data_IF_377770269087
#
_entry.id   IF_377770269087
#
_cell.length_a   1.000
_cell.length_b   1.000
_cell.length_c   1.000
_cell.angle_alpha   90.00
_cell.angle_beta   90.00
_cell.angle_gamma   90.00
#
_symmetry.space_group_name_H-M   'P 1'
#
loop_
_entity.id
_entity.type
_entity.pdbx_description
1 polymer ?
#
# COMPACT_ATOMS: atom_id res chain seq x y z
N UNK A 1 9.12 -22.36 4.86
CA UNK A 1 9.93 -23.34 4.20
C UNK A 1 11.47 -23.05 4.53
N UNK A 2 12.36 -23.78 5.04
CA UNK A 2 13.82 -23.46 4.70
C UNK A 2 14.77 -22.27 5.74
N UNK A 3 13.93 -22.00 6.76
CA UNK A 3 13.97 -20.82 7.40
C UNK A 3 13.69 -19.33 6.90
N UNK A 4 13.04 -19.30 5.90
CA UNK A 4 12.14 -18.06 5.53
C UNK A 4 11.24 -18.39 5.67
N UNK A 5 10.51 -16.80 6.26
CA UNK A 5 9.20 -16.44 6.53
C UNK A 5 8.13 -16.86 4.83
N UNK A 6 7.19 -17.01 5.05
CA UNK A 6 6.14 -16.84 3.91
C UNK A 6 4.61 -16.88 4.19
N UNK A 7 3.67 -16.36 3.44
CA UNK A 7 2.60 -16.55 3.56
C UNK A 7 1.79 -17.55 3.99
N UNK A 8 0.86 -17.99 4.63
CA UNK A 8 0.04 -18.85 5.10
C UNK A 8 -0.39 -19.51 3.38
N UNK A 9 0.20 -20.88 3.55
CA UNK A 9 -0.29 -21.66 2.60
C UNK A 9 -1.13 -22.85 2.67
N UNK A 10 -2.54 -23.33 2.37
CA UNK A 10 -3.19 -24.05 2.25
C UNK A 10 -4.47 -24.15 2.19
N UNK A 11 -5.98 -24.79 2.29
CA UNK A 11 -7.12 -25.62 1.74
C UNK A 11 -7.68 -24.02 3.04
N UNK A 12 -7.51 -24.59 4.21
CA UNK A 12 -8.32 -23.81 5.24
C UNK A 12 -7.45 -22.51 5.57
N UNK A 13 -7.99 -21.10 5.77
CA UNK A 13 -7.62 -20.10 6.76
C UNK A 13 -6.47 -20.56 7.75
N UNK A 14 -5.71 -19.99 7.56
CA UNK A 14 -4.35 -19.92 9.12
C UNK A 14 -5.27 -19.68 10.08
N UNK A 15 -6.61 -19.15 10.18
CA UNK A 15 -7.61 -18.40 11.50
C UNK A 15 -8.67 -18.96 11.21
N UNK A 16 -9.31 -18.32 12.07
CA UNK A 16 -10.71 -18.61 12.03
C UNK A 16 -11.30 -17.13 11.13
N UNK A 17 -12.45 -17.23 10.30
CA UNK A 17 -12.13 -15.83 9.21
C UNK A 17 -13.81 -15.23 10.15
N UNK A 18 -13.51 -14.07 10.77
CA UNK A 18 -14.82 -13.28 11.69
C UNK A 18 -16.22 -13.12 10.60
N UNK A 19 -17.07 -13.60 11.27
CA UNK A 19 -18.40 -13.58 10.71
C UNK A 19 -18.71 -12.42 10.47
N UNK A 20 -19.02 -12.44 8.78
CA UNK A 20 -19.60 -11.31 7.93
C UNK A 20 -18.49 -10.78 7.71
N UNK A 21 -17.14 -11.54 7.60
CA UNK A 21 -15.82 -10.96 6.45
C UNK A 21 -16.23 -11.02 5.12
N UNK A 22 -15.93 -10.10 4.33
CA UNK A 22 -15.44 -10.58 2.54
C UNK A 22 -14.01 -10.85 2.80
N UNK A 23 -14.22 -12.11 2.03
CA UNK A 23 -13.38 -12.87 1.85
C UNK A 23 -12.91 -12.40 0.11
N UNK A 24 -11.83 -11.45 -0.14
CA UNK A 24 -11.38 -11.49 -1.75
C UNK A 24 -10.26 -12.31 -1.80
N UNK A 25 -10.10 -12.13 -3.13
CA UNK A 25 -9.66 -12.98 -4.37
C UNK A 25 -8.39 -11.46 -4.53
N UNK A 26 -7.33 -11.75 -4.50
CA UNK A 26 -6.37 -11.23 -4.87
C UNK A 26 -5.11 -11.22 -5.77
N UNK A 27 -5.25 -12.04 -5.82
CA UNK A 27 -4.53 -12.79 -7.32
C UNK A 27 -3.71 -14.46 -7.47
N UNK A 28 -2.68 -14.54 -7.97
CA UNK A 28 -2.14 -15.64 -7.70
C UNK A 28 -0.39 -15.96 -7.04
N UNK A 29 -0.33 -16.60 -6.63
CA UNK A 29 0.85 -16.71 -6.13
C UNK A 29 1.67 -18.39 -6.57
N UNK A 30 2.55 -18.63 -7.22
CA UNK A 30 2.60 -20.28 -7.76
C UNK A 30 1.69 -20.77 -8.64
N UNK A 31 0.80 -19.63 -8.95
CA UNK A 31 -0.41 -21.04 -9.98
C UNK A 31 -1.62 -21.07 -8.95
N UNK A 32 -1.62 -21.10 -7.60
CA UNK A 32 -3.03 -21.04 -6.54
C UNK A 32 -2.81 -19.41 -6.34
N UNK A 33 -4.72 -19.68 -6.16
CA UNK A 33 -6.08 -18.42 -6.03
C UNK A 33 -5.19 -17.92 -4.38
N UNK A 34 -4.82 -16.50 -4.18
CA UNK A 34 -4.18 -15.63 -3.03
C UNK A 34 -5.60 -14.79 -2.98
N UNK A 35 -5.87 -15.20 -1.40
CA UNK A 35 -7.24 -14.62 -0.75
C UNK A 35 -6.67 -13.99 1.06
N UNK A 36 -8.17 -12.76 0.90
CA UNK A 36 -7.34 -12.40 2.04
C UNK A 36 -8.97 -11.57 2.65
N UNK A 37 -9.02 -11.67 4.12
CA UNK A 37 -9.69 -11.35 4.75
C UNK A 37 -9.27 -10.15 5.89
N UNK A 38 -10.27 -9.48 6.51
CA UNK A 38 -9.98 -8.57 7.59
C UNK A 38 -10.25 -9.38 8.84
N UNK A 39 -9.14 -9.02 9.63
CA UNK A 39 -9.27 -9.77 11.10
C UNK A 39 -9.59 -8.88 12.06
N UNK A 40 -10.24 -8.84 13.19
CA UNK A 40 -11.08 -7.91 13.98
C UNK A 40 -10.06 -6.96 15.16
N UNK A 41 -9.36 -8.44 15.65
CA UNK A 41 -8.09 -8.81 16.61
C UNK A 41 -6.57 -8.74 16.00
N UNK A 42 -5.54 -8.53 16.56
CA UNK A 42 -4.37 -8.64 16.20
C UNK A 42 -4.25 -10.63 16.49
N UNK A 43 -3.45 -10.85 15.75
CA UNK A 43 -3.13 -12.64 15.97
C UNK A 43 -2.05 -12.75 17.36
N UNK A 44 -2.74 -13.31 18.60
CA UNK A 44 -1.20 -13.41 19.59
C UNK A 44 -0.22 -14.33 18.81
N UNK A 45 0.85 -14.25 19.27
CA UNK A 45 1.97 -14.95 18.94
C UNK A 45 3.11 -14.20 18.46
N UNK A 46 4.42 -15.32 18.84
CA UNK A 46 5.55 -14.79 19.11
C UNK A 46 6.75 -15.34 18.05
N UNK A 47 7.80 -15.52 17.74
CA UNK A 47 8.94 -15.79 17.07
C UNK A 47 8.49 -17.22 17.05
N UNK A 48 8.01 -17.94 17.57
CA UNK A 48 8.45 -19.69 18.02
C UNK A 48 7.29 -20.06 17.41
N UNK A 49 6.27 -19.17 17.38
CA UNK A 49 4.77 -19.61 16.74
C UNK A 49 4.53 -20.12 15.42
N UNK A 50 3.93 -21.08 14.95
CA UNK A 50 3.65 -21.76 13.75
C UNK A 50 3.62 -20.57 12.64
N UNK A 51 2.56 -19.39 13.21
CA UNK A 51 2.03 -18.27 12.91
C UNK A 51 2.58 -16.86 13.29
N UNK A 52 2.87 -15.85 12.33
CA UNK A 52 3.29 -14.51 13.19
C UNK A 52 2.89 -13.19 12.72
N UNK A 53 2.14 -12.58 13.12
CA UNK A 53 1.29 -11.23 12.83
C UNK A 53 2.59 -10.01 12.08
N UNK A 54 2.73 -10.07 11.09
CA UNK A 54 3.68 -9.07 11.08
C UNK A 54 2.97 -7.76 10.15
N UNK A 55 3.79 -6.46 10.27
CA UNK A 55 3.38 -5.39 9.00
C UNK A 55 4.03 -5.43 7.98
N UNK A 56 3.09 -5.08 7.11
CA UNK A 56 3.87 -5.37 5.64
C UNK A 56 5.07 -4.77 5.54
N UNK A 57 5.28 -3.42 5.66
CA UNK A 57 6.62 -2.76 5.63
C UNK A 57 8.06 -3.36 6.34
N UNK A 58 7.38 -3.81 7.40
CA UNK A 58 8.61 -5.17 8.33
C UNK A 58 9.09 -6.64 7.28
N UNK A 59 7.68 -6.86 6.62
CA UNK A 59 7.93 -7.85 5.69
C UNK A 59 8.69 -8.03 4.33
N UNK A 60 8.97 -6.65 4.40
CA UNK A 60 9.70 -6.43 2.77
C UNK A 60 11.25 -7.33 2.86
N UNK A 61 12.17 -7.44 3.79
CA UNK A 61 13.46 -8.16 3.42
C UNK A 61 13.22 -9.72 4.06
N UNK A 62 11.76 -9.96 4.15
CA UNK A 62 11.78 -11.45 4.63
C UNK A 62 10.79 -12.27 4.11
N UNK A 63 10.06 -11.51 3.42
CA UNK A 63 8.92 -12.34 2.27
C UNK A 63 9.83 -12.52 0.42
N UNK A 64 9.37 -13.68 0.46
CA UNK A 64 9.69 -13.79 -1.19
C UNK A 64 9.11 -12.38 -1.83
N UNK A 65 9.41 -12.31 -2.79
CA UNK A 65 8.94 -11.09 -3.94
C UNK A 65 7.77 -10.85 -4.43
N UNK A 66 7.50 -12.24 -4.81
CA UNK A 66 5.74 -12.37 -5.21
C UNK A 66 5.22 -12.56 -4.25
N UNK A 67 5.00 -13.07 -3.15
CA UNK A 67 4.15 -13.46 -1.57
C UNK A 67 4.15 -11.50 -1.33
N UNK A 68 5.32 -10.25 -1.28
CA UNK A 68 5.49 -9.15 -0.79
C UNK A 68 4.69 -8.56 -1.69
N UNK A 69 4.80 -8.49 -2.76
CA UNK A 69 3.69 -7.67 -3.93
C UNK A 69 2.13 -8.10 -3.45
N UNK A 70 1.33 -9.64 -3.71
CA UNK A 70 0.63 -9.61 -3.19
C UNK A 70 0.03 -9.38 -1.55
N UNK A 71 0.82 -9.53 -0.96
CA UNK A 71 0.72 -8.73 0.62
C UNK A 71 0.42 -7.02 0.31
N UNK A 72 1.10 -6.53 -0.57
CA UNK A 72 0.71 -5.20 -0.52
C UNK A 72 -1.02 -4.98 -1.08
N UNK A 73 -1.13 -5.67 -2.66
CA UNK A 73 -2.59 -5.87 -2.61
C UNK A 73 -3.30 -6.37 -1.92
N UNK A 74 -3.21 -7.07 -1.00
CA UNK A 74 -4.05 -7.06 0.12
C UNK A 74 -4.14 -6.76 1.17
N UNK A 75 -3.28 -5.28 1.84
CA UNK A 75 -3.13 -4.74 2.48
C UNK A 75 -4.29 -3.21 1.23
N UNK A 76 -3.53 -2.74 0.44
CA UNK A 76 -4.93 -2.21 -0.42
C UNK A 76 -6.52 -2.38 -0.52
N UNK A 77 -6.86 -3.30 -0.76
CA UNK A 77 -7.79 -3.96 -1.15
C UNK A 77 -8.47 -4.48 -0.02
N UNK A 78 -7.92 -4.99 1.32
CA UNK A 78 -9.00 -4.06 2.81
C UNK A 78 -8.89 -2.95 3.30
N UNK A 79 -7.91 -2.10 3.12
CA UNK A 79 -7.97 -0.59 3.16
C UNK A 79 -8.95 -0.06 2.53
N UNK A 80 -9.30 -0.60 1.61
CA UNK A 80 -10.47 0.01 0.35
C UNK A 80 -11.71 -0.36 1.14
N UNK A 81 -11.70 -1.51 1.51
CA UNK A 81 -13.03 -2.65 1.75
C UNK A 81 -13.52 -1.82 3.13
N UNK A 82 -12.70 -1.59 4.10
CA UNK A 82 -12.70 -1.10 5.43
C UNK A 82 -13.04 0.35 5.59
N UNK A 83 -13.00 1.26 4.29
CA UNK A 83 -13.16 2.66 3.99
C UNK A 83 -14.35 2.34 3.54
N UNK A 84 -14.91 1.98 2.47
CA UNK A 84 -15.54 2.16 1.32
C UNK A 84 -16.80 1.26 2.05
N UNK A 85 -17.35 0.89 3.16
CA UNK A 85 -18.63 0.68 3.97
C UNK A 85 -19.71 1.75 4.50
N UNK A 86 -19.73 2.50 3.75
CA UNK A 86 -20.29 3.54 3.85
C UNK A 86 -20.12 4.65 2.73
N UNK A 87 -21.27 5.15 2.19
CA UNK A 87 -20.87 6.04 0.92
C UNK A 87 -20.86 7.57 1.50
N UNK A 88 -19.66 8.28 0.78
CA UNK A 88 -19.40 9.38 1.12
C UNK A 88 -19.99 10.31 0.92
N UNK A 89 -20.99 10.05 -0.41
CA UNK A 89 -21.86 11.40 -0.43
C UNK A 89 -23.33 11.30 0.44
N UNK A 90 -24.00 10.54 0.88
CA UNK A 90 -24.72 10.34 1.65
C UNK A 90 -24.60 9.31 3.07
N UNK A 91 -23.75 8.71 3.00
CA UNK A 91 -23.75 7.99 4.66
C UNK A 91 -23.91 6.22 5.08
N UNK A 92 -24.93 6.49 4.03
CA UNK A 92 -25.82 4.99 3.13
C UNK A 92 -25.00 3.89 3.60
N UNK A 93 -25.59 2.78 4.12
CA UNK A 93 -24.41 1.23 3.95
C UNK A 93 -24.11 1.49 1.99
N UNK A 94 -23.09 1.05 1.87
CA UNK A 94 -22.77 0.43 0.39
C UNK A 94 -22.58 -1.00 0.29
N UNK A 95 -23.50 -1.50 -0.93
CA UNK A 95 -23.09 -2.84 -1.16
C UNK A 95 -22.22 -3.05 -2.59
N UNK A 96 -21.17 -4.32 -2.32
CA UNK A 96 -20.65 -4.89 -3.09
C UNK A 96 -21.35 -5.34 -4.26
N UNK A 97 -20.86 -5.29 -5.55
CA UNK A 97 -21.32 -5.12 -6.87
C UNK A 97 -20.33 -5.98 -7.77
N UNK A 98 -18.74 -5.95 -7.16
CA UNK A 98 -17.77 -6.77 -7.97
C UNK A 98 -16.81 -6.78 -7.12
N UNK A 99 -15.65 -7.54 -7.54
CA UNK A 99 -14.38 -8.16 -6.87
C UNK A 99 -14.38 -6.44 -6.03
N UNK A 100 -13.78 -5.78 -6.62
CA UNK A 100 -13.27 -4.69 -6.47
C UNK A 100 -14.40 -2.84 -6.83
N UNK A 101 -15.61 -3.14 -6.43
CA UNK A 101 -16.55 -2.17 -6.63
C UNK A 101 -17.88 -2.15 -6.05
N UNK A 102 -17.85 -1.43 -5.22
CA UNK A 102 -19.05 -0.88 -4.49
C UNK A 102 -19.62 0.40 -4.81
N UNK A 103 -21.30 -0.17 -4.69
CA UNK A 103 -22.28 1.18 -5.20
C UNK A 103 -23.23 1.46 -3.65
N UNK A 104 -23.74 2.47 -3.77
CA UNK A 104 -24.36 2.96 -2.69
C UNK A 104 -26.36 2.64 -3.38
N UNK A 105 -26.30 1.86 -3.22
CA UNK A 105 -27.86 2.06 -3.02
C UNK A 105 -28.88 2.84 -3.34
N UNK A 106 -28.70 3.92 -2.49
CA UNK A 106 -29.48 5.29 -2.21
C UNK A 106 -28.96 6.53 -3.43
N UNK A 107 -28.04 6.57 -3.69
CA UNK A 107 -27.56 7.56 -4.12
C UNK A 107 -26.77 7.29 -5.93
N UNK A 108 -26.48 5.63 -5.76
CA UNK A 108 -26.19 5.15 -6.81
C UNK A 108 -24.58 5.14 -7.10
N UNK A 109 -23.71 5.95 -6.31
CA UNK A 109 -22.56 6.53 -6.23
C UNK A 109 -21.44 5.13 -5.99
N UNK A 110 -20.64 4.83 -7.23
CA UNK A 110 -19.87 3.55 -7.08
C UNK A 110 -18.26 4.12 -6.37
N UNK A 111 -17.91 3.14 -5.74
CA UNK A 111 -16.72 3.40 -4.66
C UNK A 111 -16.01 2.37 -5.50
N UNK A 112 -14.14 2.52 -5.80
CA UNK A 112 -13.28 1.83 -6.24
C UNK A 112 -12.20 2.02 -5.35
N UNK A 113 -11.35 1.07 -5.27
CA UNK A 113 -10.20 1.18 -4.43
C UNK A 113 -9.53 2.65 -5.39
N UNK A 114 -8.70 3.32 -3.93
CA UNK A 114 -8.01 4.67 -4.00
C UNK A 114 -6.49 4.23 -4.74
N UNK A 115 -5.82 4.74 -5.94
CA UNK A 115 -4.47 4.67 -6.01
C UNK A 115 -4.30 6.00 -6.20
N UNK A 116 -3.10 6.00 -5.41
CA UNK A 116 -2.47 7.89 -5.03
C UNK A 116 -0.87 7.39 -5.96
N UNK A 117 -0.76 8.10 -7.30
CA UNK A 117 0.49 7.96 -7.99
C UNK A 117 1.17 8.80 -6.72
N UNK A 118 2.77 8.18 -7.06
CA UNK A 118 3.38 9.27 -6.24
C UNK A 118 5.06 8.63 -6.98
N UNK A 119 5.80 9.82 -7.23
CA UNK A 119 7.11 9.88 -7.41
C UNK A 119 8.31 9.93 -6.54
N UNK A 120 9.25 9.00 -6.77
CA UNK A 120 10.59 8.82 -6.05
C UNK A 120 11.76 9.42 -7.03
N UNK A 121 12.98 10.12 -6.44
CA UNK A 121 13.75 11.03 -7.66
C UNK A 121 15.19 10.81 -7.43
N UNK A 122 15.84 10.11 -7.96
CA UNK A 122 17.41 10.38 -7.62
C UNK A 122 18.19 11.02 -8.46
N UNK A 123 18.35 12.31 -7.98
CA UNK A 123 18.90 13.09 -7.91
C UNK A 123 21.06 13.02 -8.12
N UNK A 124 21.42 13.27 -9.40
CA UNK A 124 22.84 13.18 -9.59
C UNK A 124 23.35 14.53 -10.24
N UNK A 125 24.67 14.46 -9.81
CA UNK A 125 25.91 15.55 -10.40
C UNK A 125 26.93 14.88 -10.12
N UNK A 126 27.79 14.77 -11.12
CA UNK A 126 28.62 13.97 -11.69
C UNK A 126 28.94 12.83 -10.75
N UNK A 127 30.09 12.64 -9.87
CA UNK A 127 29.92 11.15 -8.55
C UNK A 127 28.96 11.23 -7.65
N UNK A 128 27.96 12.45 -7.51
CA UNK A 128 27.58 12.60 -6.24
C UNK A 128 26.01 12.39 -6.56
N UNK A 129 25.29 12.34 -5.35
CA UNK A 129 23.71 11.96 -5.03
C UNK A 129 23.19 13.07 -4.18
N UNK A 130 22.03 13.75 -4.76
CA UNK A 130 21.16 14.39 -3.70
C UNK A 130 20.45 13.12 -2.53
N UNK A 131 20.81 13.60 -1.10
CA UNK A 131 19.91 13.20 -0.59
C UNK A 131 19.12 14.07 0.73
N UNK A 132 18.07 14.08 0.87
CA UNK A 132 16.88 14.96 1.82
C UNK A 132 16.82 14.56 2.77
N UNK A 133 16.38 15.25 3.70
CA UNK A 133 16.21 15.52 5.13
C UNK A 133 14.59 15.66 5.29
N UNK A 134 13.76 15.02 5.27
CA UNK A 134 12.71 14.93 5.34
C UNK A 134 12.02 15.44 6.95
N UNK A 135 11.69 16.20 6.73
CA UNK A 135 11.20 17.42 7.90
C UNK A 135 10.32 16.43 8.99
N UNK A 136 9.39 15.49 8.10
CA UNK A 136 8.10 14.94 9.18
C UNK A 136 8.19 13.74 9.30
N UNK A 137 10.04 13.26 8.82
CA UNK A 137 10.71 11.54 9.63
C UNK A 137 11.51 11.68 10.66
N UNK A 138 10.68 11.24 11.96
CA UNK A 138 11.55 11.30 12.84
C UNK A 138 12.65 10.55 13.20
N UNK A 139 13.43 9.95 12.41
CA UNK A 139 14.55 9.20 12.04
C UNK A 139 15.88 9.99 11.07
N UNK A 140 17.20 9.44 11.62
CA UNK A 140 17.98 10.12 11.31
C UNK A 140 18.48 9.71 10.16
N UNK A 141 17.47 9.10 9.03
CA UNK A 141 17.87 8.56 7.40
C UNK A 141 17.49 10.02 6.49
N UNK A 142 18.32 9.84 6.04
CA UNK A 142 18.61 10.63 4.46
C UNK A 142 17.65 9.85 3.47
N UNK A 143 16.84 10.61 2.93
CA UNK A 143 16.15 9.64 1.85
C UNK A 143 16.53 10.62 -0.14
N UNK A 144 15.68 9.61 -0.58
CA UNK A 144 15.25 11.13 -2.37
C UNK A 144 14.11 11.70 -2.02
N UNK A 145 14.11 12.82 -3.07
CA UNK A 145 12.84 13.19 -3.10
C UNK A 145 11.52 12.72 -3.40
N UNK A 146 10.79 12.29 -2.78
CA UNK A 146 9.50 12.04 -2.94
C UNK A 146 8.40 12.55 -2.97
N UNK A 147 6.99 12.75 -3.32
CA UNK A 147 6.31 13.36 -3.96
C UNK A 147 4.62 12.50 -4.63
N UNK A 148 3.47 13.21 -3.97
CA UNK A 148 2.55 12.45 -4.58
C UNK A 148 2.18 13.21 -5.94
N UNK A 149 1.74 12.87 -7.22
CA UNK A 149 1.27 13.48 -8.48
C UNK A 149 -0.01 14.45 -7.43
N UNK A 150 -0.06 15.97 -8.44
CA UNK A 150 -1.58 16.65 -7.87
C UNK A 150 -1.99 16.35 -9.13
N UNK A 151 -3.90 16.68 -9.39
CA UNK A 151 -4.42 16.73 -10.40
C UNK A 151 -4.19 17.49 -11.50
N UNK A 152 -3.76 16.65 -12.69
CA UNK A 152 -3.19 17.55 -13.70
C UNK A 152 -1.97 17.76 -14.15
N UNK A 153 -1.21 16.99 -13.38
CA UNK A 153 0.49 16.95 -13.43
C UNK A 153 0.45 15.83 -14.35
N UNK A 154 1.83 16.10 -15.17
CA UNK A 154 2.41 14.96 -15.74
C UNK A 154 3.18 14.23 -14.28
N UNK A 155 3.87 13.03 -14.54
CA UNK A 155 5.10 12.72 -13.70
C UNK A 155 6.03 13.33 -13.49
N UNK A 156 6.26 14.05 -14.55
CA UNK A 156 7.51 15.30 -14.91
C UNK A 156 7.09 16.05 -14.54
N UNK A 157 6.58 16.98 -14.37
CA UNK A 157 5.84 18.20 -13.72
C UNK A 157 5.73 17.86 -12.31
N UNK A 158 5.64 16.89 -11.23
CA UNK A 158 5.60 16.52 -10.36
C UNK A 158 6.99 16.56 -9.82
N UNK A 159 7.77 15.58 -10.53
CA UNK A 159 9.17 16.08 -10.32
C UNK A 159 9.82 16.94 -10.01
N UNK A 160 9.42 17.97 -10.91
CA UNK A 160 10.10 19.43 -11.04
C UNK A 160 9.65 20.24 -9.71
N UNK A 161 8.22 20.30 -9.46
CA UNK A 161 7.35 20.78 -8.58
C UNK A 161 8.00 20.14 -7.02
N UNK A 162 7.73 18.99 -6.80
CA UNK A 162 8.65 18.25 -5.36
C UNK A 162 10.01 18.38 -5.30
N UNK A 163 10.84 18.51 -6.47
CA UNK A 163 12.31 18.84 -6.48
C UNK A 163 12.82 20.35 -5.73
N UNK A 164 12.11 21.26 -6.45
CA UNK A 164 11.35 22.77 -6.30
C UNK A 164 11.30 23.04 -4.78
N UNK A 165 10.22 22.55 -4.33
CA UNK A 165 9.98 22.63 -3.31
C UNK A 165 10.54 22.13 -1.79
N UNK A 166 11.01 21.13 -1.88
CA UNK A 166 12.25 20.00 -0.82
C UNK A 166 13.17 20.87 -0.76
N UNK A 167 13.93 21.14 -2.24
CA UNK A 167 15.15 21.54 -1.82
C UNK A 167 15.61 22.92 -2.66
N UNK A 168 15.01 23.41 -3.38
CA UNK A 168 15.22 25.11 -4.09
C UNK A 168 15.75 24.84 -5.34
N UNK A 169 16.17 23.62 -5.82
CA UNK A 169 17.04 23.27 -7.14
C UNK A 169 16.43 22.87 -8.10
N UNK A 170 16.48 23.29 -9.72
CA UNK A 170 16.32 23.20 -10.72
C UNK A 170 16.93 22.16 -11.34
N UNK A 171 16.43 20.94 -12.00
CA UNK A 171 16.85 19.97 -12.93
C UNK A 171 17.13 19.77 -13.71
N UNK A 172 17.28 19.02 -14.99
CA UNK A 172 17.04 19.08 -16.44
C UNK A 172 16.16 17.64 -16.33
N UNK A 173 15.72 17.47 -17.82
CA UNK A 173 14.31 16.57 -18.06
C UNK A 173 15.00 15.04 -17.31
N UNK A 174 13.48 14.60 -16.58
CA UNK A 174 13.97 13.65 -15.60
C UNK A 174 14.23 12.24 -16.69
N UNK A 175 14.67 11.22 -16.65
CA UNK A 175 14.15 9.79 -17.05
C UNK A 175 13.19 8.86 -16.27
N UNK A 176 12.47 8.32 -16.77
CA UNK A 176 11.55 7.34 -16.17
C UNK A 176 12.38 6.14 -16.39
N UNK A 177 12.60 5.21 -15.08
CA UNK A 177 13.07 4.35 -15.24
C UNK A 177 12.34 3.20 -14.72
N UNK A 178 11.48 2.75 -13.91
CA UNK A 178 10.79 1.82 -13.64
C UNK A 178 9.70 2.38 -12.49
N UNK A 179 8.26 1.93 -12.41
CA UNK A 179 6.94 1.98 -11.65
C UNK A 179 7.06 0.71 -11.37
N UNK A 180 7.59 0.55 -9.70
CA UNK A 180 6.79 -0.52 -9.05
C UNK A 180 5.57 -0.09 -8.30
N UNK A 181 4.33 -1.02 -8.64
CA UNK A 181 3.28 -0.48 -7.34
C UNK A 181 3.41 -1.14 -6.57
N UNK A 182 3.46 -0.24 -5.11
CA UNK A 182 3.83 0.06 -3.93
C UNK A 182 2.70 0.29 -3.10
N UNK A 183 1.95 -0.69 -2.35
CA UNK A 183 1.16 -0.67 -1.22
C UNK A 183 2.05 0.30 -0.09
N UNK A 184 2.05 1.59 0.39
CA UNK A 184 2.46 2.49 1.15
C UNK A 184 1.13 2.45 2.16
N UNK A 185 1.62 2.52 3.79
CA UNK A 185 0.89 2.31 4.24
C UNK A 185 0.79 4.21 4.84
N UNK A 186 0.09 4.63 4.77
CA UNK A 186 -0.51 5.88 4.73
C UNK A 186 -0.27 5.74 6.84
N UNK A 187 0.63 6.45 7.44
CA UNK A 187 0.53 6.70 8.33
C UNK A 187 -0.84 7.76 8.94
N UNK A 188 -1.72 7.01 9.34
CA UNK A 188 -3.12 8.08 9.67
C UNK A 188 -2.28 8.79 11.09
N UNK A 189 -2.19 10.12 11.07
CA UNK A 189 -2.08 11.12 12.00
C UNK A 189 -2.93 10.36 13.14
N UNK A 190 -3.16 10.32 14.00
CA UNK A 190 -3.39 9.84 15.43
C UNK A 190 -3.12 11.36 16.24
N UNK A 191 -4.53 12.01 15.37
CA UNK A 191 -4.58 13.57 16.63
C UNK A 191 -4.76 12.76 17.73
N UNK A 192 -3.39 13.22 18.79
CA UNK A 192 -4.55 13.23 19.83
C UNK A 192 -4.94 15.11 20.18
#
# INVERSE_FOLDING_TARGET
KNGMYTIPFGTEPPMPVPVGSTIHTIGEIEGHTAKTFSVHAPVPGCENDRHLMMDLRSSYDVLPWEEYNVGGKAFQILNWDKNSRYCPMCGVPTVQISPIAKKCPQCRQEIYPRISPAIIVLIRRGDSILLVHARNFRGTFNGLVAGFLEPGETLEECVYREVLEETGLHIQKPEIFRQPAVALSQRNHDRL
#
